data_IF_872601862631
#
_entry.id   IF_872601862631
#
_cell.length_a   1.000
_cell.length_b   1.000
_cell.length_c   1.000
_cell.angle_alpha   90.00
_cell.angle_beta   90.00
_cell.angle_gamma   90.00
#
_symmetry.space_group_name_H-M   'P 1'
#
loop_
_entity.id
_entity.type
_entity.pdbx_description
1 polymer ?
#
# COMPACT_ATOMS: atom_id res chain seq x y z
N UNK A 1 -17.88 15.99 -14.71
CA UNK A 1 -17.33 17.23 -13.93
C UNK A 1 -15.88 17.16 -13.25
N UNK A 2 -15.08 17.71 -13.29
CA UNK A 2 -14.20 17.21 -12.65
C UNK A 2 -13.99 17.54 -10.70
N UNK A 3 -12.72 16.59 -10.48
CA UNK A 3 -12.71 16.38 -8.92
C UNK A 3 -12.36 17.74 -8.42
N UNK A 4 -12.84 18.73 -7.63
CA UNK A 4 -12.81 19.55 -6.75
C UNK A 4 -10.99 19.63 -6.26
N UNK A 5 -10.69 20.41 -6.52
CA UNK A 5 -8.97 20.56 -5.95
C UNK A 5 -9.15 19.99 -4.44
N UNK A 6 -8.04 19.04 -3.69
CA UNK A 6 -8.45 18.79 -2.43
C UNK A 6 -7.54 20.00 -1.70
N UNK A 7 -8.14 20.24 -0.75
CA UNK A 7 -7.70 21.09 0.74
C UNK A 7 -7.10 20.31 1.56
N UNK A 8 -5.63 20.89 1.57
CA UNK A 8 -4.81 20.10 2.53
C UNK A 8 -4.46 21.46 3.63
N UNK A 9 -4.48 20.73 4.85
CA UNK A 9 -4.00 21.25 5.82
C UNK A 9 -2.97 21.42 6.54
N UNK A 10 -2.44 22.31 7.00
CA UNK A 10 -1.21 22.21 7.52
C UNK A 10 -1.40 21.88 9.21
N UNK A 11 -0.12 20.96 9.30
CA UNK A 11 -0.22 19.85 10.38
C UNK A 11 -0.85 18.44 10.63
N UNK A 12 -1.58 18.45 9.11
CA UNK A 12 -2.26 16.94 9.07
C UNK A 12 -1.10 16.07 8.34
N UNK A 13 -1.27 15.08 8.25
CA UNK A 13 -0.60 13.64 7.74
C UNK A 13 -1.34 13.56 6.99
N UNK A 14 -0.99 12.90 5.82
CA UNK A 14 -1.93 12.70 4.31
C UNK A 14 -1.46 11.28 4.14
N UNK A 15 -2.07 10.22 3.67
CA UNK A 15 -1.80 9.15 2.99
C UNK A 15 -2.86 8.82 1.85
N UNK A 16 -1.84 8.33 0.99
CA UNK A 16 -2.95 8.13 -0.28
C UNK A 16 -3.08 6.35 -0.38
N UNK A 17 -3.67 5.18 0.46
CA UNK A 17 -3.81 4.45 0.03
C UNK A 17 -5.08 4.36 -1.31
N UNK A 18 -4.42 3.75 -2.18
CA UNK A 18 -5.17 3.44 -3.61
C UNK A 18 -6.50 2.48 -3.12
N UNK A 19 -6.41 1.85 -2.91
CA UNK A 19 -7.24 0.52 -2.18
C UNK A 19 -6.89 -0.12 -0.81
N UNK A 20 -7.38 0.84 0.28
CA UNK A 20 -7.31 0.24 1.76
C UNK A 20 -9.04 -0.81 1.68
N UNK A 21 -8.40 -2.37 1.73
CA UNK A 21 -9.14 -3.39 2.18
C UNK A 21 -9.40 -3.73 3.86
N UNK A 22 -9.05 -2.47 4.68
CA UNK A 22 -9.36 -2.25 6.03
C UNK A 22 -10.77 -1.64 5.95
N UNK A 23 -11.46 -2.24 6.51
CA UNK A 23 -12.56 -1.47 6.78
C UNK A 23 -12.39 -0.04 7.88
N UNK A 24 -11.99 -0.14 8.41
CA UNK A 24 -11.52 0.86 9.26
C UNK A 24 -10.64 1.46 9.01
N UNK A 25 -10.07 1.58 7.68
CA UNK A 25 -9.94 2.61 6.94
C UNK A 25 -10.67 3.11 5.39
N UNK A 26 -11.93 2.98 5.54
CA UNK A 26 -12.70 3.28 4.56
C UNK A 26 -12.69 4.79 4.26
N UNK A 27 -11.60 4.84 3.09
CA UNK A 27 -11.19 6.34 2.40
C UNK A 27 -12.66 7.38 1.60
N UNK A 28 -13.52 6.72 1.85
CA UNK A 28 -14.81 7.79 2.09
C UNK A 28 -15.00 8.23 2.91
N UNK A 29 -14.56 8.14 4.32
CA UNK A 29 -14.78 8.75 5.20
C UNK A 29 -13.37 9.93 5.62
N UNK A 30 -13.64 11.24 5.87
CA UNK A 30 -12.92 12.53 5.48
C UNK A 30 -11.31 12.24 6.61
N UNK A 31 -11.95 11.67 7.26
CA UNK A 31 -11.15 11.29 9.11
C UNK A 31 -10.53 9.89 8.95
N UNK A 32 -10.55 8.89 8.15
CA UNK A 32 -9.47 8.00 7.47
C UNK A 32 -8.43 8.68 6.04
N UNK A 33 -8.87 10.07 5.61
CA UNK A 33 -7.84 10.16 4.64
C UNK A 33 -6.75 11.18 5.43
N UNK A 34 -6.63 11.70 6.37
CA UNK A 34 -5.84 12.19 7.48
C UNK A 34 -6.10 12.28 8.65
N UNK A 35 -4.71 12.70 9.34
CA UNK A 35 -4.42 12.64 10.42
C UNK A 35 -3.64 13.58 11.19
N UNK A 36 -3.65 13.80 12.47
CA UNK A 36 -2.88 14.99 13.15
C UNK A 36 -1.37 14.37 12.90
N UNK A 37 -0.18 15.41 12.61
CA UNK A 37 0.72 15.13 12.58
C UNK A 37 1.76 14.53 14.36
N UNK A 38 0.60 15.03 15.15
CA UNK A 38 0.85 14.60 16.22
C UNK A 38 0.88 12.64 17.12
N UNK A 39 -0.51 12.36 15.99
CA UNK A 39 -0.54 11.05 16.33
C UNK A 39 0.43 10.23 15.72
N UNK A 40 1.39 9.97 16.27
CA UNK A 40 2.69 9.09 16.33
C UNK A 40 1.95 7.87 15.72
N UNK A 41 1.58 7.32 16.95
CA UNK A 41 0.81 5.81 16.45
C UNK A 41 0.23 5.10 15.43
N UNK A 42 -0.82 6.18 14.99
CA UNK A 42 -1.56 6.02 13.69
C UNK A 42 -0.79 6.79 12.61
N UNK A 43 0.41 7.10 12.69
CA UNK A 43 1.23 7.22 11.46
C UNK A 43 2.25 6.12 11.70
N UNK A 44 2.76 5.43 12.56
CA UNK A 44 3.21 4.41 12.39
C UNK A 44 2.75 3.18 12.02
N UNK A 45 1.46 3.19 12.13
CA UNK A 45 0.67 1.91 11.72
C UNK A 45 0.42 2.37 10.21
N UNK A 46 0.21 3.26 10.34
CA UNK A 46 -0.19 3.44 8.56
C UNK A 46 1.34 3.16 7.93
N UNK A 47 1.96 3.47 8.23
CA UNK A 47 3.21 3.30 7.68
C UNK A 47 3.95 1.45 7.75
N UNK A 48 3.53 0.75 8.84
CA UNK A 48 3.69 -0.63 8.68
C UNK A 48 2.51 -1.02 7.85
N UNK A 49 1.46 -0.36 7.93
CA UNK A 49 0.31 -1.27 6.62
C UNK A 49 0.60 -1.64 5.18
N UNK A 50 1.25 0.18 4.91
CA UNK A 50 1.84 0.07 3.62
C UNK A 50 2.91 -0.73 3.54
N UNK A 51 4.17 -0.88 4.20
CA UNK A 51 5.21 -1.58 4.16
C UNK A 51 5.04 -2.99 4.13
N UNK A 52 3.74 -3.21 4.96
CA UNK A 52 3.48 -4.71 5.17
C UNK A 52 2.35 -5.48 3.98
N UNK A 53 1.88 -4.56 3.31
CA UNK A 53 0.95 -4.86 1.90
C UNK A 53 1.21 -5.62 1.20
N UNK A 54 3.02 -5.93 0.39
CA UNK A 54 3.02 -6.62 -0.36
C UNK A 54 3.35 -8.34 0.00
N UNK A 55 3.49 -7.89 1.52
CA UNK A 55 3.63 -9.83 2.09
C UNK A 55 2.47 -9.98 2.67
N UNK A 56 1.30 -8.96 3.10
CA UNK A 56 -0.26 -9.49 3.38
C UNK A 56 -0.70 -10.12 2.16
N UNK A 57 -0.38 -9.29 1.01
CA UNK A 57 -1.18 -9.76 -0.83
C UNK A 57 -0.68 -11.02 -1.13
N UNK A 58 0.69 -11.84 -0.39
CA UNK A 58 1.61 -12.64 -0.84
C UNK A 58 2.48 -12.53 -2.01
N UNK A 59 2.85 -10.88 -2.24
CA UNK A 59 3.80 -10.87 -3.19
C UNK A 59 4.75 -11.01 -2.85
N UNK A 60 5.13 -11.30 -1.47
CA UNK A 60 6.38 -11.38 -1.19
C UNK A 60 6.70 -11.77 0.13
N UNK A 61 7.78 -12.55 0.61
CA UNK A 61 7.79 -13.52 1.82
C UNK A 61 7.81 -12.44 2.89
N UNK A 62 8.93 -11.40 2.70
CA UNK A 62 9.20 -10.25 3.43
C UNK A 62 9.19 -8.46 3.55
N UNK A 63 8.86 -7.62 4.41
CA UNK A 63 9.04 -6.18 4.09
C UNK A 63 9.64 -5.74 2.64
N UNK A 64 10.46 -6.13 2.62
CA UNK A 64 10.90 -5.53 1.25
C UNK A 64 10.65 -5.87 -0.01
N UNK A 65 10.08 -4.75 -0.60
CA UNK A 65 9.75 -5.02 -2.07
C UNK A 65 10.20 -3.51 -2.62
N UNK A 66 10.61 -3.67 -4.49
CA UNK A 66 11.24 -2.79 -5.25
C UNK A 66 10.26 -1.53 -4.93
N UNK A 67 9.45 -1.28 -4.77
CA UNK A 67 8.29 -0.41 -4.82
C UNK A 67 7.65 0.36 -3.60
N UNK A 68 8.43 0.21 -2.95
CA UNK A 68 8.40 0.22 -1.11
C UNK A 68 9.50 0.62 -0.28
N UNK A 69 9.31 1.74 0.07
CA UNK A 69 10.44 2.43 0.63
C UNK A 69 10.72 2.00 2.13
N UNK A 70 10.28 0.40 2.54
CA UNK A 70 10.29 -0.05 3.58
C UNK A 70 12.40 -0.06 3.27
N UNK A 71 12.88 -0.28 2.97
CA UNK A 71 14.71 0.04 2.81
C UNK A 71 15.16 1.37 3.66
N UNK A 72 14.54 2.28 3.37
CA UNK A 72 14.83 3.38 3.87
C UNK A 72 14.74 3.76 5.23
N UNK A 73 13.36 2.80 5.61
CA UNK A 73 13.81 2.87 6.99
C UNK A 73 14.17 1.76 7.82
N UNK A 74 14.49 0.37 6.99
CA UNK A 74 15.06 -0.31 8.14
C UNK A 74 16.63 -0.23 8.19
N UNK A 75 17.19 -0.16 6.83
CA UNK A 75 18.46 0.07 6.55
C UNK A 75 19.20 1.27 6.31
N UNK A 76 18.21 2.45 6.37
CA UNK A 76 18.59 3.82 6.31
C UNK A 76 19.31 4.23 4.83
N UNK A 77 18.69 2.91 4.14
CA UNK A 77 19.19 3.61 2.34
C UNK A 77 18.71 5.26 1.74
N UNK A 78 19.39 5.81 1.30
CA UNK A 78 19.33 6.90 0.42
C UNK A 78 18.99 6.54 -0.87
N UNK A 79 17.32 6.57 -0.56
CA UNK A 79 16.57 6.26 -2.21
C UNK A 79 15.89 7.20 -3.06
N UNK A 80 16.65 8.67 -2.44
CA UNK A 80 16.40 9.96 -3.40
C UNK A 80 14.94 10.65 -3.24
N UNK A 81 13.96 9.70 -2.42
CA UNK A 81 12.73 10.28 -1.90
C UNK A 81 12.37 10.15 -1.03
N UNK A 82 12.73 9.70 -0.15
CA UNK A 82 12.09 8.97 1.84
C UNK A 82 12.31 10.72 2.05
N UNK A 83 11.10 10.93 3.04
CA UNK A 83 11.47 12.04 3.81
C UNK A 83 10.83 10.98 5.42
N UNK A 84 11.64 10.99 6.15
CA UNK A 84 10.92 10.84 7.37
C UNK A 84 9.98 11.33 7.41
N UNK A 85 9.03 10.73 8.19
CA UNK A 85 8.19 11.11 9.20
C UNK A 85 8.39 11.37 11.03
N UNK A 86 7.67 12.73 11.48
CA UNK A 86 8.52 12.69 12.96
C UNK A 86 7.96 11.38 13.57
N UNK A 87 7.10 10.73 13.94
CA UNK A 87 6.86 9.66 14.28
C UNK A 87 7.70 8.62 14.87
N UNK A 88 8.68 8.55 12.82
CA UNK A 88 9.74 7.33 12.87
C UNK A 88 10.81 8.47 13.68
N UNK A 89 11.14 9.41 13.58
CA UNK A 89 12.31 10.40 14.12
C UNK A 89 12.24 10.25 15.59
N UNK A 90 11.44 9.82 16.16
CA UNK A 90 10.92 9.86 17.68
C UNK A 90 10.79 8.75 18.44
N UNK A 91 11.38 7.55 17.40
CA UNK A 91 11.46 5.98 18.32
C UNK A 91 12.68 5.58 18.99
N UNK A 92 13.63 6.99 18.29
CA UNK A 92 14.84 6.58 19.02
C UNK A 92 15.77 7.60 19.03
N UNK A 93 16.78 7.54 20.16
CA UNK A 93 17.97 9.07 19.85
C UNK A 93 18.78 9.21 18.75
N UNK A 94 18.86 8.38 17.99
CA UNK A 94 19.82 8.02 16.69
C UNK A 94 18.99 7.56 15.62
N UNK A 95 19.63 7.76 14.61
CA UNK A 95 18.21 7.14 12.95
C UNK A 95 18.28 5.53 13.15
N UNK A 96 19.69 4.84 13.21
CA UNK A 96 19.97 3.86 13.49
C UNK A 96 19.19 2.66 14.79
N UNK A 97 19.07 3.67 15.52
CA UNK A 97 18.03 3.22 16.93
C UNK A 97 16.41 3.24 16.62
N UNK A 98 15.90 4.25 15.67
CA UNK A 98 15.16 4.37 14.78
C UNK A 98 14.50 3.24 14.19
N UNK A 99 15.44 2.88 12.97
CA UNK A 99 15.53 1.98 12.50
C UNK A 99 15.33 0.44 13.20
N UNK A 100 16.28 0.54 14.08
CA UNK A 100 16.34 -1.05 14.94
C UNK A 100 14.92 -1.20 15.20
N UNK A 101 14.38 -0.19 16.23
CA UNK A 101 13.22 0.20 16.60
C UNK A 101 12.15 -0.50 15.56
N UNK A 102 11.70 0.38 14.98
CA UNK A 102 10.65 0.71 13.49
C UNK A 102 11.35 -1.44 13.02
N UNK A 103 12.01 -1.49 12.54
CA UNK A 103 12.13 -3.22 12.14
C UNK A 103 11.41 -4.12 13.50
N UNK A 104 11.39 -4.35 14.53
CA UNK A 104 11.38 -4.86 15.50
C UNK A 104 9.82 -4.30 15.54
N UNK A 105 9.05 -3.11 15.64
CA UNK A 105 7.51 -2.69 15.87
C UNK A 105 7.34 -3.90 14.18
N UNK A 106 7.41 -3.55 13.19
CA UNK A 106 7.16 -4.07 11.58
C UNK A 106 7.03 -5.72 11.97
N UNK A 107 7.84 -6.42 12.47
CA UNK A 107 7.89 -7.62 12.41
C UNK A 107 7.01 -8.31 14.02
N UNK A 108 6.62 -7.45 15.04
CA UNK A 108 5.93 -7.86 15.89
C UNK A 108 4.32 -7.43 15.33
N UNK A 109 4.52 -7.23 14.39
CA UNK A 109 2.50 -7.13 14.05
C UNK A 109 2.21 -8.57 13.46
N UNK A 110 1.38 -9.32 14.08
CA UNK A 110 0.67 -10.24 13.35
C UNK A 110 -1.06 -9.92 12.94
N UNK A 111 -1.57 -9.89 11.78
CA UNK A 111 -2.55 -9.96 11.13
C UNK A 111 -3.47 -10.10 11.74
N UNK A 112 -4.35 -9.54 12.68
CA UNK A 112 -5.89 -10.74 13.04
C UNK A 112 -6.71 -10.93 11.78
N UNK A 113 -7.17 -12.07 12.03
CA UNK A 113 -7.84 -13.04 11.15
C UNK A 113 -9.01 -12.21 10.36
N UNK A 114 -9.35 -11.84 9.63
CA UNK A 114 -10.68 -10.96 9.64
C UNK A 114 -11.72 -12.39 9.71
N UNK A 115 -12.77 -11.95 10.25
CA UNK A 115 -13.83 -12.60 10.67
C UNK A 115 -14.53 -12.95 9.65
N UNK A 116 -14.75 -14.22 9.13
CA UNK A 116 -15.57 -14.97 7.88
C UNK A 116 -17.41 -14.21 8.29
N UNK A 117 -17.40 -13.17 7.08
CA UNK A 117 -18.79 -12.59 7.05
C UNK A 117 -19.05 -13.70 6.30
N UNK A 118 -20.33 -14.37 6.20
CA UNK A 118 -21.06 -14.96 4.82
C UNK A 118 -21.76 -13.72 4.27
N UNK A 119 -21.08 -13.47 2.82
CA UNK A 119 -22.20 -12.42 1.95
C UNK A 119 -23.06 -13.25 1.25
N UNK A 120 -24.39 -12.91 1.63
CA UNK A 120 -25.84 -13.21 0.82
C UNK A 120 -25.80 -12.13 -0.56
N UNK A 121 -24.65 -11.77 -0.63
CA UNK A 121 -24.71 -10.95 -2.13
C UNK A 121 -24.86 -11.72 -3.39
N UNK A 122 -24.61 -13.37 -3.24
CA UNK A 122 -24.88 -13.97 -4.45
C UNK A 122 -25.83 -15.42 -3.94
N UNK A 123 -26.05 -15.29 -3.07
CA UNK A 123 -27.27 -16.62 -2.68
C UNK A 123 -28.55 -16.03 -3.18
N UNK A 124 -28.98 -14.79 -3.57
CA UNK A 124 -30.22 -14.38 -4.05
C UNK A 124 -30.35 -14.14 -5.34
N UNK A 125 -28.65 -14.71 -5.80
CA UNK A 125 -28.76 -14.36 -7.67
C UNK A 125 -28.61 -16.21 -8.12
N UNK A 126 -28.41 -17.02 -6.96
CA UNK A 126 -28.45 -18.56 -7.39
C UNK A 126 -30.13 -18.89 -7.27
N UNK A 127 -30.77 -18.49 -6.12
CA UNK A 127 -31.81 -18.73 -6.11
C UNK A 127 -33.03 -18.13 -7.21
N UNK A 128 -32.40 -17.60 -8.10
CA UNK A 128 -33.23 -17.22 -8.81
C UNK A 128 -32.63 -17.54 -10.82
N UNK A 129 -32.09 -18.53 -10.78
CA UNK A 129 -31.72 -19.40 -12.45
C UNK A 129 -32.87 -19.78 -12.66
N UNK A 130 -34.04 -19.83 -13.72
CA UNK A 130 -34.83 -20.71 -13.95
C UNK A 130 -34.10 -21.81 -14.55
N UNK A 131 -34.26 -22.85 -14.64
CA UNK A 131 -33.88 -24.31 -15.05
C UNK A 131 -34.08 -23.94 -16.84
N UNK A 132 -32.78 -23.92 -17.61
CA UNK A 132 -33.08 -24.16 -18.97
C UNK A 132 -33.86 -22.88 -19.98
N UNK A 133 -33.42 -21.52 -20.17
CA UNK A 133 -33.99 -21.49 -21.40
C UNK A 133 -32.85 -20.86 -22.24
N UNK A 134 -32.27 -20.92 -23.21
CA UNK A 134 -31.84 -20.68 -24.20
C UNK A 134 -31.20 -18.48 -24.06
N UNK A 135 -30.30 -18.79 -23.66
CA UNK A 135 -29.80 -17.06 -23.69
C UNK A 135 -29.27 -16.69 -25.36
N UNK A 136 -29.57 -15.55 -25.74
CA UNK A 136 -29.16 -15.56 -27.25
C UNK A 136 -27.82 -14.80 -26.77
N UNK A 137 -26.67 -15.20 -27.98
CA UNK A 137 -25.31 -15.01 -27.50
C UNK A 137 -25.03 -13.41 -27.06
N UNK A 138 -24.67 -13.17 -25.97
CA UNK A 138 -24.59 -11.99 -25.36
C UNK A 138 -23.22 -10.87 -26.48
N UNK A 139 -24.22 -9.83 -26.98
CA UNK A 139 -23.73 -8.93 -28.02
C UNK A 139 -22.12 -8.34 -27.13
N UNK A 140 -21.41 -8.84 -27.25
CA UNK A 140 -20.10 -8.43 -26.96
C UNK A 140 -20.21 -6.83 -26.82
N UNK A 141 -20.29 -5.95 -26.75
CA UNK A 141 -19.53 -4.87 -26.11
C UNK A 141 -18.34 -4.84 -26.14
N UNK A 142 -17.66 -4.59 -27.49
CA UNK A 142 -16.65 -4.40 -27.71
C UNK A 142 -15.73 -3.48 -26.73
N UNK A 143 -15.18 -3.86 -25.60
CA UNK A 143 -14.45 -3.00 -25.06
C UNK A 143 -13.80 -2.05 -26.02
N UNK A 144 -14.14 -1.19 -25.86
CA UNK A 144 -13.16 -0.19 -27.13
C UNK A 144 -11.68 -0.05 -25.77
N UNK A 145 -10.71 -0.50 -26.78
CA UNK A 145 -9.58 -0.25 -25.76
C UNK A 145 -9.34 0.99 -25.80
N UNK A 146 -8.88 0.95 -24.38
CA UNK A 146 -8.88 2.44 -23.44
C UNK A 146 -7.05 2.56 -24.25
N UNK A 147 -7.27 3.79 -24.67
CA UNK A 147 -5.57 4.14 -25.21
C UNK A 147 -4.53 3.86 -24.19
N UNK A 148 -3.21 3.21 -24.27
CA UNK A 148 -2.55 2.99 -23.28
C UNK A 148 -2.63 4.19 -22.62
N UNK A 149 -2.21 4.00 -21.28
CA UNK A 149 -2.01 5.14 -20.50
C UNK A 149 -0.55 5.79 -20.80
N UNK A 150 -0.41 7.00 -21.81
CA UNK A 150 1.09 7.07 -22.28
C UNK A 150 1.68 8.29 -21.07
N UNK A 151 2.76 7.65 -20.54
CA UNK A 151 2.77 8.03 -19.48
C UNK A 151 4.43 8.58 -20.45
N UNK A 152 4.51 9.79 -20.65
CA UNK A 152 5.73 10.24 -21.02
C UNK A 152 6.81 10.09 -20.27
N UNK A 153 7.92 9.16 -20.86
CA UNK A 153 9.62 8.80 -20.12
C UNK A 153 9.75 10.19 -20.15
N UNK A 154 10.12 10.41 -18.67
CA UNK A 154 11.18 11.25 -18.44
C UNK A 154 12.08 10.71 -17.84
N UNK A 155 13.73 11.24 -18.64
CA UNK A 155 14.66 10.49 -18.24
C UNK A 155 15.02 10.98 -16.55
N UNK A 156 14.64 11.52 -15.73
CA UNK A 156 14.80 11.84 -14.80
C UNK A 156 13.82 11.48 -13.65
N UNK A 157 12.90 11.65 -14.28
CA UNK A 157 11.75 10.28 -13.24
C UNK A 157 12.43 8.49 -13.36
N UNK A 158 13.26 8.24 -14.85
CA UNK A 158 13.52 7.03 -14.70
C UNK A 158 14.82 7.00 -13.70
N UNK A 159 15.46 7.89 -14.25
CA UNK A 159 16.39 7.90 -13.15
C UNK A 159 16.12 7.81 -11.32
N UNK A 160 15.37 8.63 -10.70
CA UNK A 160 15.09 8.76 -9.57
C UNK A 160 14.34 7.39 -9.49
N UNK A 161 13.73 6.78 -10.16
CA UNK A 161 12.83 5.47 -9.94
C UNK A 161 13.95 4.07 -10.25
N UNK A 162 14.57 4.29 -11.07
CA UNK A 162 15.91 3.39 -10.47
C UNK A 162 17.13 3.29 -9.03
N UNK A 163 17.10 4.68 -8.61
CA UNK A 163 17.46 4.49 -7.96
C UNK A 163 17.02 4.36 -6.56
N UNK A 164 15.71 4.50 -6.71
CA UNK A 164 14.74 3.94 -5.53
C UNK A 164 14.29 2.84 -5.31
N UNK A 165 14.46 2.27 -6.50
CA UNK A 165 14.82 0.35 -6.78
C UNK A 165 15.82 -0.10 -5.69
N UNK A 166 16.96 0.12 -6.51
CA UNK A 166 17.88 -0.29 -6.20
C UNK A 166 17.98 -0.24 -4.65
N UNK A 167 18.11 0.79 -4.16
CA UNK A 167 18.19 1.50 -2.60
C UNK A 167 17.02 0.23 -1.63
N UNK A 168 15.85 0.12 -2.55
CA UNK A 168 14.90 -0.92 -1.84
C UNK A 168 14.75 -2.23 -1.88
N UNK A 169 15.62 -2.97 -2.79
CA UNK A 169 15.87 -4.08 -3.32
C UNK A 169 15.93 -4.69 -2.33
N UNK A 170 15.21 -6.34 -2.19
CA UNK A 170 15.52 -7.24 -1.11
C UNK A 170 17.05 -7.57 -1.25
N UNK A 171 16.99 -8.09 -0.22
CA UNK A 171 18.40 -8.66 0.07
C UNK A 171 18.50 -9.73 -0.71
N UNK A 172 19.18 -10.12 -1.65
CA UNK A 172 19.77 -11.40 -2.52
C UNK A 172 19.55 -12.46 -1.54
N UNK A 173 18.66 -13.58 -1.64
CA UNK A 173 18.56 -14.82 -0.91
C UNK A 173 20.00 -15.23 -0.95
N UNK A 174 21.59 -15.24 -0.12
CA UNK A 174 22.19 -16.22 -0.68
C UNK A 174 21.64 -17.49 -0.42
N UNK A 175 21.64 -18.44 -2.03
CA UNK A 175 21.44 -19.75 -1.83
C UNK A 175 22.29 -19.91 -0.76
N UNK A 176 21.64 -20.82 0.14
CA UNK A 176 22.45 -21.65 0.93
C UNK A 176 22.21 -22.88 0.20
N UNK A 177 23.78 -23.36 -0.19
CA UNK A 177 24.51 -24.19 -0.81
C UNK A 177 23.47 -25.47 -0.82
N UNK A 178 23.40 -26.29 -1.63
CA UNK A 178 22.78 -27.40 -1.76
C UNK A 178 22.69 -28.41 -0.47
#
# INVERSE_FOLDING_TARGET
MGRKPRNFQPGYSYHITTRCNNREFKLSRRECRSFARSDIDRALYTLRYIHGNPKAAKMRSGFFYDFSNYGSYERLTDDGLTQWHPAFLQLGSSLEECAKKYKGFCQRYKPKKKPARRCHWGSKLLDRQPSSSTLPPATTNARQARPPCLVTENELVAQVARKFIQANRPPSETKKGF
#
